data_IF_412013061451
#
_entry.id   IF_412013061451
#
_cell.length_a   1.000
_cell.length_b   1.000
_cell.length_c   1.000
_cell.angle_alpha   90.00
_cell.angle_beta   90.00
_cell.angle_gamma   90.00
#
_symmetry.space_group_name_H-M   'P 1'
#
loop_
_entity.id
_entity.type
_entity.pdbx_description
1 polymer ?
#
# COMPACT_ATOMS: atom_id res chain seq x y z
N UNK A 1 22.13 -8.41 0.95
CA UNK A 1 21.75 -7.64 1.31
C UNK A 1 20.88 -6.38 0.43
N UNK A 2 20.06 -6.84 -0.89
CA UNK A 2 20.14 -5.65 -1.92
C UNK A 2 18.98 -5.72 -2.97
N UNK A 3 19.10 -7.05 -3.47
CA UNK A 3 18.30 -7.42 -4.60
C UNK A 3 17.14 -8.09 -4.07
N UNK A 4 17.07 -8.82 -2.89
CA UNK A 4 15.13 -8.64 -2.26
C UNK A 4 14.84 -6.86 -1.95
N UNK A 5 14.93 -5.85 -1.62
CA UNK A 5 14.62 -4.50 -1.41
C UNK A 5 14.12 -3.89 -2.91
N UNK A 6 15.04 -4.55 -4.20
CA UNK A 6 14.88 -3.76 -5.35
C UNK A 6 13.61 -4.84 -5.77
N UNK A 7 13.43 -6.08 -5.50
CA UNK A 7 12.58 -7.00 -6.31
C UNK A 7 11.26 -6.78 -5.46
N UNK A 8 11.09 -6.18 -3.89
CA UNK A 8 9.93 -5.93 -3.21
C UNK A 8 9.62 -4.81 -3.76
N UNK A 9 10.56 -3.64 -4.35
CA UNK A 9 10.14 -2.34 -5.11
C UNK A 9 9.53 -2.72 -6.40
N UNK A 10 10.29 -3.59 -7.16
CA UNK A 10 10.30 -3.90 -8.45
C UNK A 10 8.26 -4.61 -8.33
N UNK A 11 8.15 -5.54 -7.38
CA UNK A 11 6.60 -6.01 -7.45
C UNK A 11 5.28 -5.10 -7.13
N UNK A 12 5.64 -4.15 -5.76
CA UNK A 12 5.17 -2.69 -5.77
C UNK A 12 4.54 -2.22 -6.95
N UNK A 13 5.82 -1.43 -7.73
CA UNK A 13 5.59 -1.35 -8.78
C UNK A 13 4.70 -1.55 -9.78
N UNK A 14 4.82 -2.78 -9.89
CA UNK A 14 4.06 -3.82 -10.82
C UNK A 14 2.59 -3.80 -10.17
N UNK A 15 2.40 -4.03 -9.13
CA UNK A 15 0.97 -4.14 -8.37
C UNK A 15 0.04 -3.18 -8.16
N UNK A 16 0.74 -2.29 -8.23
CA UNK A 16 0.27 -0.75 -8.43
C UNK A 16 -0.11 -0.23 -9.60
N UNK A 17 0.94 -0.22 -10.91
CA UNK A 17 0.79 0.17 -12.44
C UNK A 17 -0.48 -1.08 -12.85
N UNK A 18 0.05 -2.46 -12.55
CA UNK A 18 -1.39 -2.95 -12.92
C UNK A 18 -2.87 -2.93 -12.91
N UNK A 19 -3.05 -2.08 -12.33
CA UNK A 19 -4.68 -1.61 -11.64
C UNK A 19 -5.09 -0.33 -12.55
N UNK A 20 -4.21 0.42 -12.82
CA UNK A 20 -4.83 1.59 -14.25
C UNK A 20 -3.99 0.99 -15.40
N UNK A 21 -3.36 0.06 -15.90
CA UNK A 21 -2.97 -0.45 -16.75
C UNK A 21 -4.09 -1.26 -17.52
N UNK A 22 -4.86 -2.19 -16.65
CA UNK A 22 -5.21 -3.16 -17.34
C UNK A 22 -6.87 -2.71 -17.25
N UNK A 23 -7.37 -1.87 -16.64
CA UNK A 23 -8.70 -1.14 -15.82
C UNK A 23 -8.89 0.38 -15.84
N UNK A 24 -8.48 1.16 -16.81
CA UNK A 24 -8.23 2.25 -16.42
C UNK A 24 -9.43 3.05 -16.14
N UNK A 25 -10.73 2.59 -17.00
CA UNK A 25 -12.17 3.28 -16.27
C UNK A 25 -12.44 2.79 -15.27
N UNK A 26 -12.49 1.32 -14.38
CA UNK A 26 -12.89 1.33 -12.97
C UNK A 26 -11.94 1.95 -12.32
N UNK A 27 -10.89 2.14 -12.21
CA UNK A 27 -9.58 2.37 -11.40
C UNK A 27 -9.84 3.67 -11.04
N UNK A 28 -10.18 4.72 -12.33
CA UNK A 28 -10.68 6.02 -12.34
C UNK A 28 -11.82 6.33 -11.58
N UNK A 29 -12.84 5.46 -11.29
CA UNK A 29 -13.98 5.13 -10.63
C UNK A 29 -13.78 5.02 -9.01
N UNK A 30 -12.92 3.87 -9.07
CA UNK A 30 -12.96 3.62 -7.61
C UNK A 30 -11.95 4.73 -6.96
N UNK A 31 -10.98 5.37 -7.37
CA UNK A 31 -10.50 6.66 -6.89
C UNK A 31 -11.09 7.83 -6.42
N UNK A 32 -12.00 8.14 -7.82
CA UNK A 32 -12.69 9.34 -7.45
C UNK A 32 -14.37 8.87 -6.47
N UNK A 33 -14.48 7.79 -5.87
CA UNK A 33 -15.42 6.91 -5.05
C UNK A 33 -14.28 7.55 -4.04
N UNK A 34 -13.01 6.86 -3.59
CA UNK A 34 -12.38 7.55 -2.45
C UNK A 34 -12.03 8.80 -2.25
N UNK A 35 -11.79 9.63 -3.27
CA UNK A 35 -11.74 10.96 -3.37
C UNK A 35 -12.98 12.04 -2.53
N UNK A 36 -14.34 10.81 -2.92
CA UNK A 36 -15.50 11.81 -2.59
C UNK A 36 -15.52 11.51 -0.92
N UNK A 37 -15.20 10.46 -0.27
CA UNK A 37 -15.31 10.25 1.18
C UNK A 37 -14.27 11.48 1.81
N UNK A 38 -15.03 11.65 3.18
CA UNK A 38 -14.87 12.63 3.89
C UNK A 38 -13.08 12.42 4.08
N UNK A 39 -12.41 13.37 4.33
CA UNK A 39 -11.24 13.51 5.00
C UNK A 39 -11.03 12.84 6.31
N UNK A 40 -12.04 12.74 7.51
CA UNK A 40 -11.61 11.96 8.20
C UNK A 40 -11.43 10.33 8.07
N UNK A 41 -12.29 10.26 7.48
CA UNK A 41 -12.65 8.71 7.33
C UNK A 41 -11.13 8.25 6.01
N UNK A 42 -10.74 8.92 5.41
CA UNK A 42 -9.51 8.84 4.57
C UNK A 42 -8.73 8.97 5.58
N UNK A 43 -8.43 9.68 6.42
CA UNK A 43 -6.77 9.65 7.50
C UNK A 43 -7.20 8.61 9.06
N UNK A 44 -8.61 8.36 8.69
CA UNK A 44 -8.57 6.67 9.47
C UNK A 44 -8.16 5.54 8.97
N UNK A 45 -8.53 5.83 7.99
CA UNK A 45 -7.84 4.25 6.87
C UNK A 45 -6.58 4.28 6.76
N UNK A 46 -5.75 5.40 6.08
CA UNK A 46 -4.79 6.08 6.15
C UNK A 46 -3.77 5.39 7.09
N UNK A 47 -4.05 6.22 8.52
CA UNK A 47 -3.48 6.29 9.95
C UNK A 47 -3.77 4.20 10.44
N UNK A 48 -4.62 3.64 9.82
CA UNK A 48 -5.17 2.71 10.34
C UNK A 48 -3.81 1.45 9.64
N UNK A 49 -3.70 2.25 8.27
CA UNK A 49 -2.65 1.00 7.14
C UNK A 49 -1.40 1.54 7.64
N UNK A 50 -1.06 2.82 7.97
CA UNK A 50 0.13 3.03 8.56
C UNK A 50 0.42 2.14 10.33
N UNK A 51 0.05 1.93 11.11
CA UNK A 51 -0.22 0.89 12.50
C UNK A 51 -0.27 0.12 11.72
N UNK A 52 -1.04 -0.25 11.08
CA UNK A 52 -0.94 -2.22 10.29
C UNK A 52 0.83 -2.17 9.63
N UNK A 53 1.30 -1.37 9.32
CA UNK A 53 2.20 -1.48 8.39
C UNK A 53 3.53 -1.27 9.35
N UNK A 54 3.64 -0.14 10.42
CA UNK A 54 4.35 -0.26 11.80
C UNK A 54 4.52 -1.65 12.53
N UNK A 55 3.65 -2.13 12.84
CA UNK A 55 3.18 -3.10 13.88
C UNK A 55 4.10 -4.56 13.09
N UNK A 56 3.45 -4.77 11.87
CA UNK A 56 4.41 -6.00 11.09
C UNK A 56 5.76 -5.70 10.68
N UNK A 57 6.08 -4.27 10.43
CA UNK A 57 7.39 -4.36 10.54
C UNK A 57 8.10 -4.58 11.54
N UNK A 58 7.92 -3.89 12.76
CA UNK A 58 8.33 -4.30 14.50
C UNK A 58 8.14 -6.00 14.48
N UNK A 59 7.07 -6.53 14.03
CA UNK A 59 7.06 -8.05 14.47
C UNK A 59 8.56 -8.33 13.71
N UNK A 60 8.33 -8.45 12.58
CA UNK A 60 9.59 -8.86 11.40
C UNK A 60 10.56 -8.08 11.64
N UNK A 61 10.79 -7.20 12.29
CA UNK A 61 12.31 -6.86 13.13
C UNK A 61 12.81 -7.83 14.06
N UNK A 62 11.76 -7.68 14.73
CA UNK A 62 11.99 -8.27 15.96
C UNK A 62 12.20 -10.06 16.11
N UNK A 63 11.77 -10.83 14.90
CA UNK A 63 11.93 -11.99 14.27
C UNK A 63 13.57 -12.33 13.52
N UNK A 64 13.89 -10.94 13.21
CA UNK A 64 15.37 -11.00 12.15
C UNK A 64 16.65 -10.95 13.79
N UNK A 65 15.95 -10.11 14.40
CA UNK A 65 17.22 -9.91 15.46
C UNK A 65 17.21 -11.03 16.61
N UNK A 66 16.83 -12.65 16.50
CA UNK A 66 16.75 -13.25 17.20
C UNK A 66 17.23 -14.37 16.63
#
# INVERSE_FOLDING_TARGET
MSVSVWLALGLVLIFEGLGPLLFPRIWRRMILGLAQLPDTVLRRFGGGIVVAGLVIYYMLRSRMDG
#
